data_IF_398887821541
#
_entry.id   IF_398887821541
#
_cell.length_a   1.000
_cell.length_b   1.000
_cell.length_c   1.000
_cell.angle_alpha   90.00
_cell.angle_beta   90.00
_cell.angle_gamma   90.00
#
_symmetry.space_group_name_H-M   'P 1'
#
loop_
_entity.id
_entity.type
_entity.pdbx_description
1 polymer ?
#
# COMPACT_ATOMS: atom_id res chain seq x y z
N UNK A 1 -15.36 0.64 26.54
CA UNK A 1 -14.09 0.42 25.90
C UNK A 1 -14.25 -1.02 24.80
N UNK A 2 -13.64 -0.94 23.80
CA UNK A 2 -13.96 -1.91 22.74
C UNK A 2 -14.09 -1.45 21.17
N UNK A 3 -13.08 -0.70 20.32
CA UNK A 3 -13.13 -0.13 19.14
C UNK A 3 -13.81 -1.71 18.26
N UNK A 4 -14.54 -1.59 17.15
CA UNK A 4 -15.10 -2.00 16.48
C UNK A 4 -14.10 -1.92 15.26
N UNK A 5 -13.69 -3.14 14.76
CA UNK A 5 -12.95 -2.83 13.13
C UNK A 5 -13.45 -2.32 12.40
N UNK A 6 -13.43 -1.64 11.78
CA UNK A 6 -14.11 -1.13 10.64
C UNK A 6 -14.22 -2.47 8.76
N UNK A 7 -15.12 -3.23 9.06
CA UNK A 7 -15.23 -4.25 8.11
C UNK A 7 -15.61 -2.96 7.02
N UNK A 8 -14.78 -2.35 5.75
CA UNK A 8 -15.29 -2.07 4.60
C UNK A 8 -16.55 -2.85 3.99
N UNK A 9 -17.53 -2.74 3.85
CA UNK A 9 -18.50 -3.33 3.52
C UNK A 9 -18.17 -3.57 2.17
N UNK A 10 -18.52 -4.85 1.30
CA UNK A 10 -18.25 -5.32 0.24
C UNK A 10 -19.28 -4.19 -0.51
N UNK A 11 -18.34 -3.71 -1.94
CA UNK A 11 -19.17 -2.55 -2.67
C UNK A 11 -20.00 -3.11 -3.16
N UNK A 12 -21.27 -2.92 -3.45
CA UNK A 12 -22.54 -3.05 -4.68
C UNK A 12 -21.99 -3.97 -6.13
N UNK A 13 -22.27 -4.88 -6.02
CA UNK A 13 -21.91 -5.56 -7.45
C UNK A 13 -22.04 -4.36 -8.32
N UNK A 14 -20.86 -3.97 -9.32
CA UNK A 14 -21.01 -3.48 -10.03
C UNK A 14 -21.03 -3.58 -11.81
N UNK A 15 -22.09 -3.02 -12.69
CA UNK A 15 -22.36 -3.26 -13.80
C UNK A 15 -21.08 -4.32 -14.66
N UNK A 16 -21.34 -4.71 -15.87
CA UNK A 16 -20.09 -5.50 -16.73
C UNK A 16 -19.07 -5.12 -17.23
N UNK A 17 -19.18 -3.76 -17.30
CA UNK A 17 -18.17 -2.91 -18.13
C UNK A 17 -17.05 -2.21 -16.66
N UNK A 18 -17.88 -1.86 -15.77
CA UNK A 18 -16.89 -2.02 -14.53
C UNK A 18 -15.59 -3.28 -13.92
N UNK A 19 -16.52 -4.33 -14.18
CA UNK A 19 -15.88 -5.60 -14.00
C UNK A 19 -14.86 -5.72 -14.09
N UNK A 20 -13.67 -5.25 -15.32
CA UNK A 20 -12.59 -5.42 -15.63
C UNK A 20 -11.73 -4.84 -14.44
N UNK A 21 -11.81 -3.64 -13.99
CA UNK A 21 -10.60 -3.18 -12.89
C UNK A 21 -11.19 -3.88 -11.39
N UNK A 22 -12.17 -4.59 -11.48
CA UNK A 22 -12.57 -5.33 -10.55
C UNK A 22 -11.73 -6.50 -10.49
N UNK A 23 -11.61 -7.48 -11.26
CA UNK A 23 -11.07 -8.80 -11.37
C UNK A 23 -9.75 -8.61 -10.62
N UNK A 24 -9.03 -7.27 -11.40
CA UNK A 24 -7.52 -7.02 -11.15
C UNK A 24 -7.21 -6.94 -9.77
N UNK A 25 -7.92 -6.45 -8.44
CA UNK A 25 -7.57 -6.14 -7.40
C UNK A 25 -7.27 -7.32 -7.20
N UNK A 26 -7.81 -8.63 -7.63
CA UNK A 26 -7.50 -9.86 -6.62
C UNK A 26 -5.58 -10.17 -6.87
N UNK A 27 -5.14 -9.59 -8.21
CA UNK A 27 -3.62 -10.02 -8.78
C UNK A 27 -2.44 -9.08 -7.84
N UNK A 28 -2.85 -7.49 -7.37
CA UNK A 28 -2.12 -6.65 -6.55
C UNK A 28 -1.41 -7.35 -5.44
N UNK A 29 -2.39 -8.02 -4.39
CA UNK A 29 -2.43 -8.73 -3.57
C UNK A 29 -1.55 -9.84 -3.64
N UNK A 30 -1.75 -10.46 -4.54
CA UNK A 30 -0.94 -11.75 -4.91
C UNK A 30 0.83 -11.26 -5.32
N UNK A 31 0.72 -10.15 -6.20
CA UNK A 31 2.18 -9.81 -6.80
C UNK A 31 2.92 -9.05 -5.52
N UNK A 32 2.35 -8.58 -4.54
CA UNK A 32 2.91 -8.09 -3.46
C UNK A 32 3.27 -9.23 -2.24
N UNK A 33 2.87 -10.26 -2.62
CA UNK A 33 2.87 -11.60 -1.60
C UNK A 33 4.20 -11.87 -1.90
N UNK A 34 4.10 -12.59 -3.14
CA UNK A 34 5.57 -13.17 -3.80
C UNK A 34 6.79 -12.29 -3.69
N UNK A 35 6.91 -10.79 -3.84
CA UNK A 35 7.93 -10.01 -3.21
C UNK A 35 8.61 -9.86 -1.87
N UNK A 36 7.11 -10.30 -0.82
CA UNK A 36 7.41 -10.06 0.47
C UNK A 36 7.90 -11.41 0.86
N UNK A 37 8.74 -12.60 -0.14
CA UNK A 37 9.01 -14.00 0.07
C UNK A 37 10.29 -14.00 0.63
N UNK A 38 11.33 -13.41 1.53
CA UNK A 38 12.64 -13.46 1.91
C UNK A 38 13.04 -13.93 2.82
N UNK A 39 13.82 -14.78 2.92
CA UNK A 39 14.57 -15.33 4.48
C UNK A 39 15.32 -13.94 5.65
N UNK A 40 15.29 -12.90 4.57
CA UNK A 40 15.32 -11.27 5.99
C UNK A 40 14.66 -10.44 5.57
N UNK A 41 14.64 -9.63 6.91
CA UNK A 41 13.54 -8.38 6.57
C UNK A 41 13.76 -7.81 5.53
N UNK A 42 12.50 -7.20 4.97
CA UNK A 42 12.35 -6.49 3.97
C UNK A 42 11.98 -4.98 4.08
N UNK A 43 12.42 -4.41 3.52
CA UNK A 43 11.80 -2.61 3.89
C UNK A 43 11.50 -2.54 2.39
N UNK A 44 10.90 -0.77 2.67
CA UNK A 44 10.22 -0.81 1.13
C UNK A 44 10.48 0.77 1.22
N UNK A 45 10.80 1.55 -0.20
CA UNK A 45 10.74 2.97 -0.45
C UNK A 45 9.27 3.61 -0.55
N UNK A 46 9.04 4.97 0.26
CA UNK A 46 8.10 5.23 -0.35
C UNK A 46 8.24 6.66 0.02
N UNK A 47 7.82 7.05 -1.27
CA UNK A 47 8.19 8.42 -1.70
C UNK A 47 7.14 9.61 -1.52
N UNK A 48 5.89 9.06 -0.87
CA UNK A 48 5.08 10.02 -0.68
C UNK A 48 3.60 10.37 -1.99
N UNK A 49 4.12 9.46 -3.15
CA UNK A 49 3.27 9.62 -4.42
C UNK A 49 2.32 7.98 -4.13
N UNK A 50 1.64 8.55 -5.02
CA UNK A 50 0.23 6.96 -4.63
C UNK A 50 0.87 5.36 -5.21
N UNK A 51 1.75 5.52 -6.02
CA UNK A 51 2.20 4.27 -6.26
C UNK A 51 2.89 3.81 -5.30
N UNK A 52 3.98 3.84 -4.61
CA UNK A 52 4.08 3.78 -3.39
C UNK A 52 3.69 3.73 -1.93
N UNK A 53 2.54 4.37 -2.19
CA UNK A 53 1.66 4.42 -1.20
C UNK A 53 1.19 2.83 -1.35
N UNK A 54 0.26 3.02 -2.62
CA UNK A 54 -0.99 1.99 -2.86
C UNK A 54 -0.08 0.26 -2.03
N UNK A 55 1.38 0.46 -2.56
CA UNK A 55 2.21 -0.77 -2.16
C UNK A 55 2.36 -1.13 -1.10
N UNK A 56 2.53 0.19 -0.16
CA UNK A 56 2.81 0.00 1.24
C UNK A 56 1.64 0.01 1.85
N UNK A 57 0.26 0.17 1.86
CA UNK A 57 -1.03 -0.26 2.05
C UNK A 57 -1.24 -1.85 1.37
N UNK A 58 -0.67 -2.28 0.68
CA UNK A 58 -1.46 -3.75 0.13
C UNK A 58 -0.31 -4.73 1.06
N UNK A 59 0.75 -4.12 1.19
CA UNK A 59 1.84 -4.77 2.39
C UNK A 59 1.08 -4.92 3.84
N UNK A 60 0.60 -3.69 4.33
CA UNK A 60 0.01 -4.01 5.17
C UNK A 60 -1.69 -4.73 5.86
N UNK A 61 -1.79 -5.05 4.38
CA UNK A 61 -2.88 -6.22 4.33
C UNK A 61 -2.51 -7.47 4.18
N UNK A 62 -1.82 -7.76 3.18
CA UNK A 62 -0.97 -9.23 3.14
C UNK A 62 -0.17 -9.66 4.03
N UNK A 63 0.72 -8.64 4.91
CA UNK A 63 1.45 -9.29 5.84
C UNK A 63 1.19 -8.33 7.40
N UNK A 64 1.74 -9.50 8.33
CA UNK A 64 1.38 -9.07 9.99
C UNK A 64 3.08 -8.32 10.33
N UNK A 65 3.95 -8.64 9.53
CA UNK A 65 5.09 -7.56 10.38
C UNK A 65 4.90 -6.54 10.07
N UNK A 66 5.87 -5.49 11.03
CA UNK A 66 5.73 -4.12 10.24
C UNK A 66 7.17 -3.94 9.42
N UNK A 67 6.43 -3.13 8.45
CA UNK A 67 6.93 -2.83 7.17
C UNK A 67 8.01 -1.44 7.61
N UNK A 68 9.41 -1.78 7.46
CA UNK A 68 10.23 -0.07 7.43
C UNK A 68 10.19 0.41 6.33
N UNK A 69 10.02 1.40 6.22
CA UNK A 69 9.88 1.89 5.45
C UNK A 69 11.05 3.08 5.08
N UNK A 70 11.19 3.58 4.20
CA UNK A 70 12.59 4.64 3.69
C UNK A 70 12.26 5.63 2.58
N UNK A 71 13.01 6.85 2.95
CA UNK A 71 12.53 7.79 1.98
C UNK A 71 13.69 8.81 1.62
N UNK A 72 13.82 9.14 0.65
CA UNK A 72 15.07 10.24 0.04
C UNK A 72 14.23 11.60 0.66
N UNK A 73 15.19 12.38 1.04
CA UNK A 73 14.78 13.99 1.01
C UNK A 73 16.25 15.08 0.32
N UNK A 74 15.67 15.70 -0.17
CA UNK A 74 16.02 16.56 -0.97
C UNK A 74 16.26 18.21 -0.43
N UNK A 75 17.54 18.58 -0.56
CA UNK A 75 18.09 19.99 0.30
C UNK A 75 17.19 20.99 -0.42
N UNK A 76 17.36 20.76 -1.76
CA UNK A 76 16.46 22.26 -2.45
C UNK A 76 14.56 21.39 -2.06
N UNK A 77 13.72 22.93 -1.43
CA UNK A 77 12.38 22.36 -1.33
C UNK A 77 11.64 21.59 -2.35
N UNK A 78 11.91 22.29 -3.64
CA UNK A 78 11.29 21.86 -5.12
C UNK A 78 11.04 20.85 -5.15
N UNK A 79 12.06 19.34 -4.62
CA UNK A 79 12.06 18.24 -4.66
C UNK A 79 11.71 18.13 -3.13
N UNK A 80 11.50 18.75 -2.62
CA UNK A 80 11.38 17.64 -1.26
C UNK A 80 10.20 17.08 -0.89
N UNK A 81 9.67 16.24 -1.17
CA UNK A 81 8.90 15.23 -0.91
C UNK A 81 8.00 14.77 0.66
N UNK A 82 9.14 14.95 1.84
CA UNK A 82 8.84 14.62 2.92
C UNK A 82 7.43 14.88 3.65
N UNK A 83 6.64 16.08 2.93
CA UNK A 83 5.74 15.91 4.05
C UNK A 83 4.57 15.20 3.65
N UNK A 84 4.57 14.52 2.09
CA UNK A 84 3.76 13.74 1.47
C UNK A 84 4.49 12.29 2.52
N UNK A 85 5.91 11.89 1.90
CA UNK A 85 5.86 10.65 3.17
C UNK A 85 5.25 10.73 4.27
N UNK A 86 5.53 11.80 5.05
CA UNK A 86 4.93 11.55 6.75
C UNK A 86 3.53 11.37 6.66
N UNK A 87 2.86 11.56 6.25
CA UNK A 87 1.61 11.56 5.61
C UNK A 87 0.70 9.46 5.75
N UNK A 88 1.71 9.49 5.49
CA UNK A 88 1.45 7.41 4.87
C UNK A 88 1.54 6.81 6.31
#
# INVERSE_FOLDING_TARGET
MGAVPGRFSQPAPVSASQTRWQKDSWSWGRAVQVRLRADVPVGAYLSGGLDSSVIGERVREVSHEHLQTFAVRFADPRFDETEHQRRM
#
